data_IF_004375495843
#
_entry.id   IF_004375495843
#
_cell.length_a   1.000
_cell.length_b   1.000
_cell.length_c   1.000
_cell.angle_alpha   90.00
_cell.angle_beta   90.00
_cell.angle_gamma   90.00
#
_symmetry.space_group_name_H-M   'P 1'
#
loop_
_entity.id
_entity.type
_entity.pdbx_description
1 polymer ?
#
# COMPACT_ATOMS: atom_id res chain seq x y z
N UNK A 1 -5.13 -4.00 22.33
CA UNK A 1 -5.60 -4.93 22.32
C UNK A 1 -6.07 -5.11 20.72
N UNK A 2 -6.44 -3.78 20.59
CA UNK A 2 -7.82 -3.40 19.49
C UNK A 2 -7.14 -3.84 18.31
N UNK A 3 -5.28 -3.82 17.80
CA UNK A 3 -4.86 -4.34 16.67
C UNK A 3 -4.86 -5.72 16.01
N UNK A 4 -4.61 -6.45 17.79
CA UNK A 4 -4.21 -8.06 17.87
C UNK A 4 -6.19 -8.50 17.09
N UNK A 5 -7.38 -8.04 17.81
CA UNK A 5 -8.62 -8.41 17.33
C UNK A 5 -8.74 -7.87 15.82
N UNK A 6 -8.41 -6.58 15.55
CA UNK A 6 -8.37 -6.61 13.81
C UNK A 6 -7.79 -7.42 13.14
N UNK A 7 -6.59 -7.68 13.51
CA UNK A 7 -5.95 -8.73 12.62
C UNK A 7 -6.30 -10.18 13.05
N UNK A 8 -6.81 -10.56 13.82
CA UNK A 8 -7.51 -12.18 14.04
C UNK A 8 -8.64 -12.18 13.13
N UNK A 9 -9.01 -10.95 13.09
CA UNK A 9 -10.41 -10.86 12.76
C UNK A 9 -10.04 -10.99 11.03
N UNK A 10 -8.94 -10.15 10.21
CA UNK A 10 -8.72 -10.05 9.01
C UNK A 10 -8.48 -11.43 8.57
N UNK A 11 -7.19 -12.27 9.21
CA UNK A 11 -7.07 -13.76 9.28
C UNK A 11 -7.99 -14.70 9.20
N UNK A 12 -9.21 -14.84 9.74
CA UNK A 12 -10.42 -15.37 9.98
C UNK A 12 -11.14 -15.11 8.62
N UNK A 13 -11.38 -13.82 8.25
CA UNK A 13 -12.20 -13.47 6.89
C UNK A 13 -11.48 -13.79 6.08
N UNK A 14 -10.03 -13.60 5.85
CA UNK A 14 -9.45 -14.45 4.60
C UNK A 14 -9.47 -15.60 4.75
N UNK A 15 -9.21 -16.65 5.25
CA UNK A 15 -9.39 -18.35 5.69
C UNK A 15 -10.67 -18.63 4.84
N UNK A 16 -12.06 -17.75 5.06
CA UNK A 16 -13.08 -18.03 5.01
C UNK A 16 -13.47 -17.74 3.51
N UNK A 17 -12.96 -16.28 3.18
CA UNK A 17 -13.29 -16.16 1.54
C UNK A 17 -11.95 -17.34 0.57
N UNK A 18 -11.15 -17.75 1.15
CA UNK A 18 -10.04 -18.74 0.63
C UNK A 18 -10.86 -20.13 0.27
N UNK A 19 -11.53 -20.83 1.99
CA UNK A 19 -12.27 -21.97 1.56
C UNK A 19 -13.76 -21.80 1.26
N UNK A 20 -14.36 -20.32 0.55
CA UNK A 20 -15.46 -20.35 -0.24
C UNK A 20 -15.25 -20.40 -1.69
N UNK A 21 -13.99 -19.83 -2.35
CA UNK A 21 -13.47 -19.64 -3.30
C UNK A 21 -13.35 -21.15 -3.98
N UNK A 22 -12.24 -21.81 -3.03
CA UNK A 22 -12.32 -23.28 -3.17
C UNK A 22 -13.54 -24.10 -3.30
N UNK A 23 -14.30 -23.96 -2.56
CA UNK A 23 -15.84 -24.56 -2.48
C UNK A 23 -16.18 -24.01 -4.47
N UNK A 24 -16.34 -22.80 -4.27
CA UNK A 24 -16.80 -22.49 -5.58
C UNK A 24 -16.19 -23.10 -6.85
N UNK A 25 -14.58 -23.22 -7.02
CA UNK A 25 -13.34 -23.78 -7.40
C UNK A 25 -14.05 -25.07 -8.08
N UNK A 26 -14.37 -26.06 -6.54
CA UNK A 26 -14.60 -27.39 -7.25
C UNK A 26 -15.83 -27.64 -7.76
N UNK A 27 -16.82 -26.92 -7.69
CA UNK A 27 -18.05 -26.84 -9.04
C UNK A 27 -17.95 -26.39 -10.51
N UNK A 28 -16.86 -25.47 -10.66
CA UNK A 28 -16.36 -24.69 -12.07
C UNK A 28 -16.03 -26.10 -12.81
N UNK A 29 -16.73 -26.44 -14.20
CA UNK A 29 -16.26 -26.42 -15.03
C UNK A 29 -14.79 -26.66 -15.96
N UNK A 30 -14.02 -27.31 -15.95
CA UNK A 30 -12.47 -27.05 -16.65
C UNK A 30 -12.32 -26.20 -17.53
N UNK A 31 -11.35 -25.19 -17.50
CA UNK A 31 -11.30 -24.30 -18.33
C UNK A 31 -12.14 -22.83 -18.25
N UNK A 32 -12.16 -23.04 -17.15
CA UNK A 32 -12.52 -21.79 -16.69
C UNK A 32 -12.05 -20.81 -15.92
N UNK A 33 -12.19 -19.27 -15.98
CA UNK A 33 -11.01 -18.48 -15.13
C UNK A 33 -11.26 -18.45 -13.88
N UNK A 34 -11.51 -19.47 -13.52
CA UNK A 34 -12.12 -19.16 -11.93
C UNK A 34 -11.27 -18.85 -10.81
N UNK A 35 -9.56 -19.12 -11.32
CA UNK A 35 -8.67 -18.34 -10.32
C UNK A 35 -8.46 -16.74 -10.20
N UNK A 36 -9.08 -16.17 -10.90
CA UNK A 36 -9.53 -14.99 -10.67
C UNK A 36 -9.90 -14.39 -9.12
N UNK A 37 -11.08 -15.25 -8.89
CA UNK A 37 -11.27 -15.27 -7.33
C UNK A 37 -10.55 -15.25 -6.56
N UNK A 38 -9.39 -15.95 -6.46
CA UNK A 38 -8.39 -15.47 -5.41
C UNK A 38 -7.81 -14.71 -5.34
N UNK A 39 -7.83 -13.52 -6.12
CA UNK A 39 -7.32 -12.29 -6.49
C UNK A 39 -7.64 -11.16 -4.86
N UNK A 40 -8.97 -11.65 -4.54
CA UNK A 40 -9.50 -11.14 -3.43
C UNK A 40 -9.16 -11.45 -2.35
N UNK A 41 -8.91 -13.08 -1.72
CA UNK A 41 -8.00 -13.39 -0.94
C UNK A 41 -6.43 -12.92 -0.90
N UNK A 42 -6.03 -12.95 -2.02
CA UNK A 42 -4.59 -12.33 -1.86
C UNK A 42 -4.78 -11.17 -1.72
N UNK A 43 -5.39 -10.43 -1.40
CA UNK A 43 -5.18 -8.88 -1.76
C UNK A 43 -5.48 -8.83 0.00
N UNK A 44 -6.61 -9.49 0.02
CA UNK A 44 -7.04 -9.43 2.24
C UNK A 44 -5.41 -9.91 2.86
N UNK A 45 -5.35 -11.12 2.17
CA UNK A 45 -3.96 -11.79 2.91
C UNK A 45 -2.82 -10.91 3.05
N UNK A 46 -2.71 -10.07 2.04
CA UNK A 46 -1.84 -9.00 1.81
C UNK A 46 -1.63 -7.92 3.07
N UNK A 47 -3.07 -7.54 3.37
CA UNK A 47 -3.60 -6.50 3.96
C UNK A 47 -3.10 -7.18 5.71
N UNK A 48 -3.11 -8.57 5.74
CA UNK A 48 -3.30 -8.90 6.79
C UNK A 48 -1.55 -8.67 7.38
N UNK A 49 -0.46 -8.28 6.96
CA UNK A 49 0.79 -7.56 7.99
C UNK A 49 2.22 -8.60 8.11
N UNK A 50 1.65 -10.15 8.53
CA UNK A 50 2.23 -11.06 8.89
C UNK A 50 2.33 -11.71 7.25
N UNK A 51 3.57 -11.37 6.94
CA UNK A 51 4.81 -12.17 5.69
C UNK A 51 4.45 -13.95 5.73
N UNK A 52 4.46 -14.32 6.64
CA UNK A 52 4.67 -15.95 6.48
C UNK A 52 2.92 -16.22 6.65
N UNK A 53 2.17 -15.43 7.34
CA UNK A 53 0.78 -15.81 6.07
C UNK A 53 0.86 -15.84 5.37
N UNK A 54 1.03 -14.50 4.00
CA UNK A 54 0.95 -14.53 3.13
C UNK A 54 1.70 -16.00 2.39
N UNK A 55 2.59 -15.97 2.45
CA UNK A 55 3.54 -17.47 1.70
C UNK A 55 2.85 -18.66 2.55
N UNK A 56 2.36 -18.93 3.41
CA UNK A 56 1.88 -19.75 3.87
C UNK A 56 0.34 -19.91 2.84
N UNK A 57 -0.12 -19.26 2.99
CA UNK A 57 -1.23 -18.54 2.25
C UNK A 57 -1.34 -19.12 0.78
N UNK A 58 -0.58 -18.65 0.17
CA UNK A 58 0.33 -18.70 -1.62
C UNK A 58 -0.07 -20.25 -1.68
N UNK A 59 1.07 -21.24 -0.64
CA UNK A 59 1.47 -22.36 -0.70
C UNK A 59 -0.03 -23.36 -0.65
N UNK A 60 -0.92 -22.78 0.09
CA UNK A 60 -2.18 -23.33 0.70
C UNK A 60 -3.19 -23.28 -1.33
N UNK A 61 -2.90 -22.34 -2.06
CA UNK A 61 -3.37 -21.90 -3.10
C UNK A 61 -3.06 -22.92 -4.44
N UNK A 62 -1.66 -22.80 -3.89
CA UNK A 62 -0.72 -23.83 -5.12
C UNK A 62 -1.34 -25.03 -4.57
N UNK A 63 -1.29 -25.48 -3.68
CA UNK A 63 -1.53 -27.18 -3.39
C UNK A 63 -3.34 -27.24 -3.85
N UNK A 64 -4.17 -26.30 -3.58
CA UNK A 64 -5.31 -26.35 -4.21
C UNK A 64 -5.37 -26.45 -5.38
N UNK A 65 -4.79 -25.71 -6.11
CA UNK A 65 -4.72 -25.23 -7.98
C UNK A 65 -3.88 -26.74 -8.46
N UNK A 66 -3.11 -27.55 -7.77
CA UNK A 66 -2.68 -28.76 -7.86
C UNK A 66 -3.72 -30.00 -7.71
N UNK A 67 -4.63 -29.78 -6.67
CA UNK A 67 -5.30 -31.07 -6.06
C UNK A 67 -7.13 -30.87 -7.14
N UNK A 68 -7.12 -29.72 -7.40
CA UNK A 68 -8.07 -29.13 -8.52
C UNK A 68 -7.83 -29.75 -10.16
N UNK A 69 -6.75 -29.94 -10.25
CA UNK A 69 -5.73 -30.66 -11.48
C UNK A 69 -6.66 -32.19 -11.27
N UNK A 70 -6.24 -32.87 -10.21
CA UNK A 70 -6.17 -33.97 -10.62
C UNK A 70 -8.03 -34.47 -10.12
N UNK A 71 -8.75 -33.74 -9.26
CA UNK A 71 -10.10 -33.96 -9.02
C UNK A 71 -10.76 -33.84 -10.04
N UNK A 72 -10.41 -32.80 -11.04
CA UNK A 72 -11.65 -32.47 -12.44
C UNK A 72 -11.19 -33.56 -13.25
N UNK A 73 -12.33 -34.64 -13.30
CA UNK A 73 -12.87 -35.47 -14.29
C UNK A 73 -13.09 -34.70 -15.52
N UNK A 74 -12.70 -34.69 -16.88
CA UNK A 74 -12.98 -34.28 -18.08
C UNK A 74 -11.87 -34.07 -19.15
N UNK A 75 -11.51 -35.10 -19.90
CA UNK A 75 -10.41 -35.44 -20.31
C UNK A 75 -10.32 -34.58 -21.59
N UNK A 76 -11.28 -34.02 -22.52
CA UNK A 76 -11.65 -33.41 -23.71
C UNK A 76 -10.80 -31.83 -23.97
N UNK A 77 -10.40 -31.72 -23.13
CA UNK A 77 -9.68 -29.80 -23.77
C UNK A 77 -8.02 -29.44 -23.14
N UNK A 78 -7.36 -30.67 -23.40
CA UNK A 78 -6.05 -31.12 -22.71
C UNK A 78 -5.29 -29.36 -22.88
N UNK A 79 -5.07 -28.62 -23.29
CA UNK A 79 -4.30 -27.62 -23.75
C UNK A 79 -4.24 -26.15 -22.88
N UNK A 80 -6.10 -26.00 -23.05
CA UNK A 80 -6.36 -24.71 -22.11
C UNK A 80 -6.77 -25.10 -20.23
N UNK A 81 -6.87 -25.81 -20.09
CA UNK A 81 -6.62 -26.13 -18.74
C UNK A 81 -5.44 -25.83 -17.96
N UNK A 82 -4.56 -26.74 -18.50
CA UNK A 82 -2.92 -26.35 -18.27
C UNK A 82 -2.53 -25.27 -18.19
N UNK A 83 -2.81 -24.50 -19.50
CA UNK A 83 -2.30 -23.03 -19.57
C UNK A 83 -2.63 -22.11 -18.40
N UNK A 84 -4.41 -22.17 -18.39
CA UNK A 84 -5.23 -21.53 -17.18
C UNK A 84 -4.45 -21.49 -16.16
N UNK A 85 -4.48 -22.91 -15.74
CA UNK A 85 -3.59 -22.90 -14.33
C UNK A 85 -2.53 -22.79 -14.01
N UNK A 86 -1.58 -22.53 -15.12
CA UNK A 86 -0.02 -22.02 -15.11
C UNK A 86 -0.25 -20.17 -14.95
N UNK A 87 -1.35 -19.80 -15.98
CA UNK A 87 -1.39 -17.96 -15.76
C UNK A 87 -1.74 -18.28 -14.46
N UNK A 88 -3.12 -18.59 -13.60
CA UNK A 88 -3.41 -18.40 -12.34
C UNK A 88 -2.56 -18.22 -11.52
N UNK A 89 -1.81 -19.67 -11.55
CA UNK A 89 -0.22 -18.98 -10.29
C UNK A 89 0.64 -18.38 -10.61
N UNK A 90 0.43 -18.23 -12.26
CA UNK A 90 1.61 -16.81 -12.22
C UNK A 90 1.45 -15.41 -11.74
N UNK A 91 0.42 -15.30 -11.59
CA UNK A 91 -0.73 -14.00 -11.39
C UNK A 91 -0.47 -13.79 -9.98
N UNK A 92 -1.12 -15.51 -9.27
CA UNK A 92 -1.56 -15.05 -8.13
C UNK A 92 0.21 -14.86 -7.00
N UNK A 93 0.74 -15.25 -7.47
CA UNK A 93 2.88 -15.71 -6.89
C UNK A 93 3.20 -13.83 -7.40
N UNK A 94 2.68 -13.42 -8.36
CA UNK A 94 3.48 -12.34 -8.91
C UNK A 94 2.74 -10.99 -8.14
N UNK A 95 0.90 -11.05 -7.84
CA UNK A 95 0.34 -10.11 -6.83
C UNK A 95 0.55 -10.17 -6.09
N UNK A 96 1.07 -11.14 -5.05
CA UNK A 96 1.58 -11.68 -3.88
C UNK A 96 2.84 -10.90 -3.44
N UNK A 97 3.88 -11.21 -4.33
CA UNK A 97 4.65 -10.32 -4.31
C UNK A 97 4.78 -8.87 -4.59
N UNK A 98 4.08 -8.33 -5.47
CA UNK A 98 3.79 -6.79 -5.59
C UNK A 98 3.34 -6.64 -4.52
N UNK A 99 2.28 -7.06 -3.98
CA UNK A 99 1.39 -6.57 -2.34
C UNK A 99 2.26 -6.45 -1.27
N UNK A 100 3.23 -7.44 -1.34
CA UNK A 100 4.38 -7.95 -0.36
C UNK A 100 5.39 -6.19 -0.39
N UNK A 101 5.91 -6.38 -1.70
CA UNK A 101 7.09 -5.33 -1.81
C UNK A 101 5.84 -3.49 -1.71
N UNK A 102 4.59 -3.49 -1.58
CA UNK A 102 4.06 -2.13 -1.74
C UNK A 102 4.03 -2.09 -0.19
N UNK A 103 3.59 -2.81 0.64
CA UNK A 103 3.80 -2.74 1.92
C UNK A 103 4.59 -2.24 2.64
N UNK A 104 5.75 -2.89 2.47
CA UNK A 104 7.25 -2.83 2.91
C UNK A 104 7.77 -1.66 2.51
N UNK A 105 7.65 -0.98 1.15
CA UNK A 105 8.01 0.52 0.71
C UNK A 105 7.39 1.39 1.85
N UNK A 106 5.86 1.44 1.45
CA UNK A 106 5.05 2.11 2.53
C UNK A 106 5.36 2.62 3.68
N UNK A 107 5.63 0.80 4.60
CA UNK A 107 5.76 0.92 5.90
C UNK A 107 7.22 1.56 6.03
N UNK A 108 8.06 1.70 5.19
CA UNK A 108 9.63 1.96 5.35
C UNK A 108 9.22 3.95 5.18
N UNK A 109 8.40 4.70 4.46
CA UNK A 109 7.98 5.73 4.08
C UNK A 109 7.72 6.13 4.94
N UNK A 110 6.40 6.09 5.66
CA UNK A 110 5.38 5.93 7.45
C UNK A 110 6.85 6.22 8.56
N UNK A 111 7.69 5.40 8.32
CA UNK A 111 8.66 5.47 9.39
C UNK A 111 9.64 6.24 9.58
N UNK A 112 10.19 6.63 8.21
CA UNK A 112 10.82 7.71 7.73
C UNK A 112 10.32 9.15 7.75
N UNK A 113 8.91 9.27 7.55
CA UNK A 113 8.63 10.28 7.59
C UNK A 113 7.88 10.66 9.07
N UNK A 114 7.37 9.90 9.85
CA UNK A 114 7.20 9.79 11.83
C UNK A 114 8.69 10.16 12.33
N UNK A 115 10.12 9.83 11.91
CA UNK A 115 11.00 9.92 12.70
C UNK A 115 11.10 11.42 12.31
N UNK A 116 10.97 12.04 10.78
CA UNK A 116 11.66 13.17 10.97
C UNK A 116 10.61 14.19 11.36
N UNK A 117 9.09 13.92 11.54
CA UNK A 117 8.10 14.55 12.17
C UNK A 117 8.77 15.09 14.30
N UNK A 118 9.06 13.70 14.02
CA UNK A 118 9.63 13.45 15.54
C UNK A 118 10.72 14.39 16.43
N UNK A 119 11.68 14.22 14.66
CA UNK A 119 12.91 15.61 15.37
C UNK A 119 12.63 16.52 15.13
N UNK A 120 12.09 16.80 13.88
CA UNK A 120 11.91 18.82 13.48
C UNK A 120 10.86 19.45 14.67
N UNK A 121 10.04 18.30 15.52
CA UNK A 121 8.65 18.91 16.40
C UNK A 121 10.06 18.85 17.70
N UNK A 122 10.93 17.84 18.07
CA UNK A 122 11.94 18.35 19.28
C UNK A 122 12.90 19.55 19.34
N UNK A 123 13.04 20.02 17.78
CA UNK A 123 14.17 21.18 17.81
C UNK A 123 13.27 22.12 18.06
N UNK A 124 14.02 23.46 19.00
CA UNK A 124 13.53 24.45 19.05
C UNK A 124 12.99 25.38 17.96
N UNK A 125 14.12 25.48 16.54
CA UNK A 125 14.05 26.38 15.39
C UNK A 125 12.90 25.96 14.66
N UNK A 126 12.41 27.00 14.31
CA UNK A 126 11.08 26.60 12.96
C UNK A 126 11.12 25.76 11.91
N UNK A 127 10.73 24.87 11.63
CA UNK A 127 11.35 23.74 10.95
C UNK A 127 10.10 23.72 9.38
N UNK A 128 10.45 24.40 8.38
CA UNK A 128 9.10 24.36 7.38
C UNK A 128 9.77 23.34 6.02
N UNK A 129 8.97 22.55 4.88
CA UNK A 129 9.44 22.08 3.51
C UNK A 129 8.21 23.21 2.82
N UNK A 130 8.67 23.06 1.15
CA UNK A 130 7.80 23.52 0.13
C UNK A 130 8.03 22.76 -1.11
N UNK A 131 7.11 22.59 -1.94
CA UNK A 131 6.95 21.90 -2.98
C UNK A 131 8.05 23.14 -3.85
N UNK A 132 8.21 22.38 -4.77
CA UNK A 132 9.32 22.97 -6.03
C UNK A 132 8.69 24.56 -6.13
N UNK A 133 7.38 24.63 -6.39
CA UNK A 133 6.47 25.76 -6.90
C UNK A 133 6.41 26.93 -5.72
N UNK A 134 7.30 26.28 -4.69
CA UNK A 134 7.35 27.34 -3.21
C UNK A 134 5.91 27.24 -2.42
N UNK A 135 4.98 26.22 -3.00
CA UNK A 135 4.01 25.84 -1.45
C UNK A 135 4.38 25.59 -0.33
N UNK A 136 4.21 26.20 0.33
CA UNK A 136 4.64 25.17 1.57
C UNK A 136 3.26 23.86 2.16
N UNK A 137 4.26 22.90 2.64
CA UNK A 137 3.60 21.70 2.57
C UNK A 137 3.73 21.14 3.77
N UNK A 138 4.68 21.85 4.90
CA UNK A 138 4.69 21.39 6.53
C UNK A 138 5.24 22.35 7.07
N UNK A 139 5.13 22.34 8.15
CA UNK A 139 6.16 22.91 9.26
C UNK A 139 5.79 22.01 10.68
N UNK A 140 6.99 22.15 11.25
CA UNK A 140 6.80 21.54 12.87
C UNK A 140 6.24 22.02 13.71
N UNK A 141 5.81 21.34 14.86
CA UNK A 141 4.81 22.01 16.27
C UNK A 141 5.42 23.59 16.45
N UNK A 142 6.32 23.88 16.25
CA UNK A 142 6.89 25.36 16.23
C UNK A 142 6.23 26.47 15.93
N UNK A 143 5.56 26.38 15.25
CA UNK A 143 4.93 27.38 14.33
C UNK A 143 3.85 27.79 14.92
N UNK A 144 3.76 27.33 16.29
CA UNK A 144 2.66 27.82 17.07
C UNK A 144 2.57 29.34 17.75
N UNK A 145 4.75 29.49 17.95
CA UNK A 145 4.85 30.49 18.64
C UNK A 145 5.16 31.73 17.56
N UNK A 146 5.04 31.35 16.19
CA UNK A 146 5.28 32.54 15.73
C UNK A 146 3.90 33.14 14.52
N UNK A 147 3.39 34.03 14.90
CA UNK A 147 2.23 35.34 14.15
C UNK A 147 1.94 34.94 12.91
N UNK A 148 1.17 34.36 12.24
CA UNK A 148 1.02 34.80 10.72
C UNK A 148 0.72 33.16 10.09
N UNK A 149 1.28 32.20 10.83
CA UNK A 149 1.32 30.71 10.38
C UNK A 149 -0.01 30.06 10.30
N UNK A 150 -0.45 29.89 8.97
CA UNK A 150 -1.92 29.24 9.36
C UNK A 150 -2.47 28.08 8.61
N UNK A 151 -2.53 26.83 9.17
CA UNK A 151 -2.89 25.79 8.77
C UNK A 151 -4.30 25.80 7.88
N UNK A 152 -4.39 26.03 6.55
CA UNK A 152 -5.40 26.20 5.53
C UNK A 152 -6.09 24.25 5.37
N UNK A 153 -6.50 24.24 4.25
CA UNK A 153 -7.29 23.06 4.40
C UNK A 153 -6.36 22.10 3.56
N UNK A 154 -6.06 20.70 3.55
CA UNK A 154 -5.52 19.90 2.56
C UNK A 154 -4.21 19.67 3.14
N UNK A 155 -3.94 20.44 4.43
CA UNK A 155 -2.26 20.53 5.16
C UNK A 155 -1.78 21.41 4.16
N UNK A 156 -1.96 22.12 3.46
CA UNK A 156 -1.50 23.40 3.22
C UNK A 156 -1.09 24.61 4.01
N UNK A 157 0.02 25.30 4.31
CA UNK A 157 -0.09 26.38 5.08
C UNK A 157 0.13 27.80 4.31
N UNK A 158 -0.70 28.74 4.95
CA UNK A 158 -0.80 30.26 4.78
C UNK A 158 0.27 30.74 5.25
N UNK A 159 0.78 31.50 4.89
CA UNK A 159 1.92 31.85 5.63
C UNK A 159 2.30 33.58 5.25
N UNK A 160 0.99 33.71 4.38
CA UNK A 160 1.17 35.33 4.28
C UNK A 160 1.38 36.14 5.43
N UNK A 161 2.42 37.01 5.30
CA UNK A 161 2.95 38.21 6.00
C UNK A 161 4.40 37.35 6.71
N UNK A 162 4.82 36.31 6.38
CA UNK A 162 6.40 36.07 6.99
C UNK A 162 7.29 36.67 6.23
N UNK A 163 7.22 37.12 5.05
CA UNK A 163 8.60 37.89 4.01
C UNK A 163 7.70 39.21 4.17
N UNK A 164 8.58 39.78 4.01
CA UNK A 164 8.59 41.71 4.07
C UNK A 164 8.69 41.90 2.17
N UNK A 165 7.11 42.78 2.15
CA UNK A 165 6.48 42.79 0.34
C UNK A 165 8.54 43.03 -0.17
N UNK A 166 9.10 43.74 0.44
CA UNK A 166 10.05 43.98 -0.60
C UNK A 166 11.23 43.12 -0.80
N UNK A 167 11.17 42.04 -0.12
CA UNK A 167 11.60 40.55 0.04
C UNK A 167 11.14 39.85 -1.06
N UNK A 168 9.34 39.61 -0.97
CA UNK A 168 8.37 38.77 -1.68
C UNK A 168 9.58 38.52 -3.13
N UNK A 169 9.81 39.65 -4.17
CA UNK A 169 10.23 39.09 -5.20
C UNK A 169 11.87 38.57 -5.02
N UNK A 170 12.51 38.90 -4.63
CA UNK A 170 14.19 38.42 -4.19
C UNK A 170 14.07 37.01 -3.67
N UNK A 171 13.19 36.42 -2.73
CA UNK A 171 12.88 35.49 -2.10
C UNK A 171 12.17 34.12 -3.11
N UNK A 172 11.56 34.73 -4.25
CA UNK A 172 11.10 33.81 -5.31
C UNK A 172 11.77 33.80 -6.41
N UNK A 173 12.67 34.25 -6.79
CA UNK A 173 13.62 34.65 -7.61
C UNK A 173 14.90 33.55 -7.17
N UNK A 174 15.57 33.55 -6.28
CA UNK A 174 16.35 32.72 -5.25
C UNK A 174 16.12 31.31 -5.46
N UNK A 175 14.75 31.05 -4.85
CA UNK A 175 13.45 29.88 -4.93
C UNK A 175 13.93 28.96 -6.07
N UNK A 176 13.47 29.59 -7.13
CA UNK A 176 13.37 29.46 -8.62
C UNK A 176 14.64 29.01 -9.01
N UNK A 177 15.89 29.44 -8.52
CA UNK A 177 17.10 29.17 -8.59
C UNK A 177 17.87 28.19 -8.48
N UNK A 178 17.62 28.19 -7.22
CA UNK A 178 17.60 26.99 -6.29
C UNK A 178 17.55 25.39 -6.54
N UNK A 179 16.37 25.28 -7.03
CA UNK A 179 14.99 24.21 -7.42
C UNK A 179 15.78 24.05 -9.14
N UNK A 180 16.08 24.38 -9.45
CA UNK A 180 16.71 23.94 -11.24
C UNK A 180 18.52 23.59 -11.28
N UNK A 181 18.52 23.24 -10.21
CA UNK A 181 19.92 22.20 -9.55
C UNK A 181 19.84 21.26 -9.44
#
# INVERSE_FOLDING_TARGET
>A
MQNAQSAAVLHTSTLVAVISVFLLDSFTPVGMVDWLLYIVPVFMASRAGASAFLYLFLSLVFSCLIAGHYSSGGHDIQNYDLFNRIAGFLVIISLGFISRKQFEVFGKLKIGESRFRKLADSLPQLIWTATPEGTLDYFNERYHDFSGIVKIRENHWNHRSLVFEDDVKKTADTWANAVKE
#
